data_IF_932081172054
#
_entry.id   IF_932081172054
#
_cell.length_a   1.000
_cell.length_b   1.000
_cell.length_c   1.000
_cell.angle_alpha   90.00
_cell.angle_beta   90.00
_cell.angle_gamma   90.00
#
_symmetry.space_group_name_H-M   'P 1'
#
loop_
_entity.id
_entity.type
_entity.pdbx_description
1 polymer ?
#
# COMPACT_ATOMS: atom_id res chain seq x y z
N UNK A 1 -5.32 3.77 -26.89
CA UNK A 1 -6.56 3.34 -25.69
C UNK A 1 -6.27 4.79 -24.79
N UNK A 2 -7.37 5.31 -24.25
CA UNK A 2 -6.81 6.61 -23.11
C UNK A 2 -7.23 5.70 -21.88
N UNK A 3 -5.84 5.57 -21.50
CA UNK A 3 -5.73 4.86 -19.87
C UNK A 3 -6.73 5.76 -19.08
N UNK A 4 -7.54 5.30 -17.85
CA UNK A 4 -8.26 5.88 -16.85
C UNK A 4 -7.43 5.95 -15.87
N UNK A 5 -7.63 6.95 -15.22
CA UNK A 5 -7.16 6.80 -13.72
C UNK A 5 -7.56 5.76 -12.73
N UNK A 6 -8.26 5.20 -12.77
CA UNK A 6 -8.53 3.40 -12.45
C UNK A 6 -7.51 2.90 -12.39
N UNK A 7 -6.75 2.68 -13.38
CA UNK A 7 -6.06 1.69 -13.77
C UNK A 7 -4.75 2.27 -13.00
N UNK A 8 -4.56 2.63 -12.34
CA UNK A 8 -3.33 3.21 -11.71
C UNK A 8 -3.57 3.83 -9.95
N UNK A 9 -4.99 3.47 -9.97
CA UNK A 9 -5.55 4.08 -8.54
C UNK A 9 -5.85 2.41 -7.82
N UNK A 10 -5.29 3.25 -6.31
CA UNK A 10 -4.89 1.97 -5.35
C UNK A 10 -6.46 0.84 -5.39
N UNK A 11 -7.04 -0.06 -5.46
CA UNK A 11 -8.13 -0.64 -5.24
C UNK A 11 -8.62 -1.12 -4.21
N UNK A 12 -9.08 -0.67 -3.54
CA UNK A 12 -9.90 -1.31 -1.95
C UNK A 12 -11.19 -2.46 -2.17
N UNK A 13 -10.82 -3.72 -1.73
CA UNK A 13 -11.48 -4.57 -1.95
C UNK A 13 -11.64 -5.46 -0.48
N UNK A 14 -12.61 -5.87 -0.31
CA UNK A 14 -13.30 -6.29 0.76
C UNK A 14 -13.32 -7.91 0.45
N UNK A 15 -12.33 -8.62 1.72
CA UNK A 15 -11.66 -10.00 1.77
C UNK A 15 -12.96 -10.81 2.11
N UNK A 16 -13.17 -11.43 1.26
CA UNK A 16 -14.08 -12.28 1.80
C UNK A 16 -13.08 -14.08 1.13
N UNK A 17 -14.42 -14.90 1.45
CA UNK A 17 -13.37 -16.45 0.81
C UNK A 17 -13.72 -16.49 -0.35
N UNK A 18 -14.51 -16.19 -1.37
CA UNK A 18 -14.50 -15.67 -2.66
C UNK A 18 -13.35 -14.72 -3.00
N UNK A 19 -13.04 -13.28 -2.47
CA UNK A 19 -12.26 -12.86 -2.93
C UNK A 19 -11.01 -13.16 -2.23
N UNK A 20 -10.62 -13.74 -1.53
CA UNK A 20 -9.21 -14.74 -1.12
C UNK A 20 -9.11 -15.20 -1.89
N UNK A 21 -9.79 -16.40 -2.31
CA UNK A 21 -9.17 -17.51 -3.78
C UNK A 21 -8.90 -16.59 -4.74
N UNK A 22 -9.57 -15.71 -5.60
CA UNK A 22 -9.38 -14.57 -6.35
C UNK A 22 -7.86 -14.68 -6.39
N UNK A 23 -7.69 -13.43 -5.06
CA UNK A 23 -6.72 -12.35 -4.60
C UNK A 23 -5.25 -13.56 -4.77
N UNK A 24 -5.40 -15.02 -4.21
CA UNK A 24 -4.51 -16.09 -4.60
C UNK A 24 -4.19 -15.87 -5.59
N UNK A 25 -5.17 -16.62 -6.60
CA UNK A 25 -4.94 -16.73 -7.83
C UNK A 25 -4.51 -15.63 -8.85
N UNK A 26 -5.33 -14.11 -8.21
CA UNK A 26 -4.31 -13.71 -9.43
C UNK A 26 -2.64 -12.95 -8.82
N UNK A 27 -2.35 -13.01 -7.79
CA UNK A 27 -0.71 -12.78 -7.15
C UNK A 27 0.07 -13.91 -7.53
N UNK A 28 -0.87 -15.59 -7.83
CA UNK A 28 0.18 -16.59 -7.83
C UNK A 28 0.21 -16.91 -9.49
N UNK A 29 -0.61 -16.36 -10.11
CA UNK A 29 -0.82 -16.86 -11.51
C UNK A 29 -0.50 -16.40 -12.68
N UNK A 30 -0.38 -14.58 -12.14
CA UNK A 30 0.51 -13.73 -13.11
C UNK A 30 2.11 -13.83 -13.05
N UNK A 31 2.32 -14.41 -14.21
CA UNK A 31 3.76 -14.49 -14.89
C UNK A 31 4.16 -12.85 -15.11
N UNK A 32 3.57 -11.88 -14.93
CA UNK A 32 3.57 -10.38 -15.75
C UNK A 32 3.26 -9.59 -14.76
N UNK A 33 3.04 -9.93 -13.36
CA UNK A 33 2.28 -8.71 -12.57
C UNK A 33 3.97 -7.49 -12.00
N UNK A 34 3.38 -6.60 -12.73
CA UNK A 34 5.11 -5.76 -12.04
C UNK A 34 4.67 -5.17 -10.53
N UNK A 35 5.50 -4.30 -10.50
CA UNK A 35 5.42 -3.86 -8.86
C UNK A 35 3.81 -3.72 -8.17
N UNK A 36 3.58 -4.14 -7.06
CA UNK A 36 2.24 -3.64 -6.43
C UNK A 36 2.51 -3.91 -5.17
N UNK A 37 1.34 -3.54 -4.25
CA UNK A 37 1.54 -3.85 -2.53
C UNK A 37 0.16 -3.82 -2.58
N UNK A 38 -0.34 -4.77 -1.13
CA UNK A 38 -1.28 -5.47 -0.73
C UNK A 38 -1.39 -4.85 1.14
N UNK A 39 -1.81 -3.74 1.35
CA UNK A 39 -2.53 -3.88 2.67
C UNK A 39 -3.90 -4.70 3.20
N UNK A 40 -3.45 -5.52 4.23
CA UNK A 40 -4.59 -6.40 4.99
C UNK A 40 -4.86 -5.21 6.18
N UNK A 41 -6.32 -4.81 6.65
CA UNK A 41 -6.50 -4.34 7.94
C UNK A 41 -8.25 -5.26 8.12
N UNK A 42 -8.67 -4.81 9.18
CA UNK A 42 -10.12 -4.90 9.70
C UNK A 42 -10.78 -3.66 9.59
N UNK A 43 -10.21 -2.99 9.11
CA UNK A 43 -11.09 -1.88 9.30
C UNK A 43 -11.67 -1.40 7.73
N UNK A 44 -12.74 -0.66 7.74
CA UNK A 44 -14.00 -0.18 6.79
C UNK A 44 -13.25 0.59 5.84
N UNK A 45 -13.58 0.47 4.21
CA UNK A 45 -13.26 1.30 3.50
C UNK A 45 -12.70 2.79 3.64
N UNK A 46 -14.06 3.01 4.52
CA UNK A 46 -13.84 4.60 5.12
C UNK A 46 -13.21 4.91 6.14
N UNK A 47 -13.25 4.02 7.02
CA UNK A 47 -11.88 4.51 8.17
C UNK A 47 -10.84 4.29 7.47
N UNK A 48 -10.14 3.05 6.91
CA UNK A 48 -8.70 2.44 5.54
C UNK A 48 -8.51 4.06 5.62
N UNK A 49 -9.47 4.65 4.67
CA UNK A 49 -9.48 5.94 3.93
C UNK A 49 -9.07 7.00 4.65
N UNK A 50 -10.15 7.43 5.92
CA UNK A 50 -9.55 8.43 6.91
C UNK A 50 -8.38 8.27 7.46
N UNK A 51 -7.67 7.10 7.83
CA UNK A 51 -6.38 6.61 8.52
C UNK A 51 -5.45 7.00 7.39
N UNK A 52 -5.58 6.66 5.90
CA UNK A 52 -4.92 7.07 4.98
C UNK A 52 -4.06 8.18 4.36
N UNK A 53 -5.23 8.88 4.45
CA UNK A 53 -5.66 10.26 3.94
C UNK A 53 -4.38 11.30 4.56
N UNK A 54 -3.88 11.62 5.77
CA UNK A 54 -3.12 12.21 6.53
C UNK A 54 -1.87 12.25 6.19
N UNK A 55 -1.27 11.06 5.72
CA UNK A 55 0.00 10.08 4.87
C UNK A 55 0.21 10.73 3.45
N UNK A 56 -1.05 11.27 2.69
CA UNK A 56 -1.07 11.28 1.15
C UNK A 56 -0.07 12.74 1.51
N UNK A 57 0.34 14.10 2.28
CA UNK A 57 0.49 14.82 2.18
C UNK A 57 1.82 14.97 3.31
N UNK A 58 2.34 15.57 2.97
CA UNK A 58 4.09 15.64 2.66
C UNK A 58 4.63 17.50 3.12
N UNK A 59 4.88 18.24 3.55
CA UNK A 59 5.66 19.50 4.28
C UNK A 59 6.82 19.44 3.43
N UNK A 60 7.49 20.38 2.72
CA UNK A 60 8.68 20.51 2.18
C UNK A 60 9.17 21.41 3.12
N UNK A 61 10.63 21.14 3.26
CA UNK A 61 11.62 22.68 4.28
C UNK A 61 11.06 23.96 3.70
N UNK A 62 10.42 23.89 2.56
CA UNK A 62 10.34 25.14 1.48
C UNK A 62 8.62 25.49 2.01
N UNK A 63 8.03 25.06 2.56
CA UNK A 63 6.51 24.93 3.35
C UNK A 63 5.83 24.75 1.90
N UNK A 64 6.24 23.81 0.91
CA UNK A 64 5.54 23.31 -0.43
C UNK A 64 5.01 22.14 -0.23
N UNK A 65 4.14 21.65 -0.52
CA UNK A 65 3.07 20.51 -0.28
C UNK A 65 3.76 19.51 -1.63
N UNK A 66 3.53 18.43 -0.89
CA UNK A 66 4.01 17.13 -1.75
C UNK A 66 2.78 15.98 -1.63
N UNK A 67 3.02 15.18 -2.84
CA UNK A 67 2.54 14.49 -2.43
C UNK A 67 3.27 12.99 -2.08
N UNK A 68 2.88 12.01 -0.72
CA UNK A 68 3.39 11.13 -0.57
C UNK A 68 2.74 9.93 -0.80
N UNK A 69 3.39 9.06 -1.85
CA UNK A 69 3.45 8.63 -2.57
C UNK A 69 3.16 6.83 -1.82
N UNK A 70 3.27 6.73 -0.27
CA UNK A 70 3.27 5.49 0.68
C UNK A 70 3.23 3.83 -0.46
N UNK A 71 2.26 4.35 -1.07
CA UNK A 71 1.46 3.35 -1.67
C UNK A 71 2.49 2.54 -2.66
N UNK A 72 3.28 3.45 -3.16
CA UNK A 72 4.46 2.98 -4.08
C UNK A 72 4.98 2.24 -3.82
N UNK A 73 5.59 0.74 -4.47
CA UNK A 73 6.59 -0.28 -3.95
C UNK A 73 7.59 0.43 -3.89
N UNK A 74 8.13 1.40 -4.43
CA UNK A 74 9.71 1.73 -4.57
C UNK A 74 9.81 2.86 -3.32
N UNK A 75 8.69 3.15 -2.41
CA UNK A 75 8.90 3.88 -1.09
C UNK A 75 8.73 2.95 -0.22
N UNK A 76 7.85 1.94 -0.03
CA UNK A 76 7.39 0.97 0.83
C UNK A 76 8.18 0.59 1.00
N UNK A 77 9.11 -0.34 0.31
CA UNK A 77 11.39 -0.54 0.66
C UNK A 77 12.09 0.26 1.77
N UNK A 78 11.53 1.34 1.85
CA UNK A 78 12.35 2.54 2.57
C UNK A 78 11.40 3.31 3.56
N UNK A 79 10.41 3.05 3.68
CA UNK A 79 9.43 3.43 4.22
C UNK A 79 9.69 4.35 6.00
N UNK A 80 10.25 3.23 6.55
CA UNK A 80 10.76 2.85 8.19
C UNK A 80 11.78 4.35 8.05
N UNK A 81 12.81 4.44 6.88
CA UNK A 81 13.80 5.78 6.61
C UNK A 81 13.06 7.13 6.42
N UNK A 82 11.90 6.87 5.76
CA UNK A 82 11.52 7.70 5.23
C UNK A 82 10.57 8.80 6.89
N UNK A 83 9.93 8.30 7.52
CA UNK A 83 9.15 8.27 8.26
C UNK A 83 9.98 8.38 9.52
N UNK A 84 9.65 9.68 10.57
CA UNK A 84 10.23 9.24 12.03
C UNK A 84 9.17 7.99 12.78
N UNK A 85 10.26 7.38 13.75
CA UNK A 85 9.73 5.92 14.23
C UNK A 85 7.78 6.63 14.66
N UNK A 86 7.30 7.52 15.14
CA UNK A 86 5.93 7.49 15.26
C UNK A 86 5.24 7.44 14.41
N UNK A 87 5.50 8.80 13.42
CA UNK A 87 4.64 8.66 12.17
C UNK A 87 4.65 7.12 11.55
N UNK A 88 5.74 6.43 11.66
CA UNK A 88 5.67 5.21 11.06
C UNK A 88 4.74 4.21 11.76
N UNK A 89 4.87 3.98 13.18
CA UNK A 89 4.02 3.33 14.08
C UNK A 89 2.72 3.49 13.95
N UNK A 90 2.56 5.19 13.70
CA UNK A 90 0.99 5.12 13.51
C UNK A 90 0.54 5.02 12.32
N UNK A 91 1.25 5.04 11.43
CA UNK A 91 0.52 4.58 9.90
C UNK A 91 0.59 3.04 10.18
N UNK A 92 1.12 2.19 10.48
CA UNK A 92 0.93 0.56 10.56
C UNK A 92 -0.07 0.38 11.19
N UNK A 93 -0.23 0.78 12.66
CA UNK A 93 -1.36 0.49 13.43
C UNK A 93 -2.65 -0.40 13.26
N UNK A 94 -3.22 -0.11 12.16
CA UNK A 94 -4.31 -0.63 11.97
C UNK A 94 -3.92 -1.86 10.76
N UNK A 95 -3.26 -1.99 10.30
CA UNK A 95 -2.77 -2.63 9.32
C UNK A 95 -2.31 -3.87 9.96
N UNK A 96 -2.48 -5.29 9.42
CA UNK A 96 -2.96 -6.64 10.30
C UNK A 96 -1.18 -6.94 9.22
N UNK A 97 -1.75 -6.30 8.04
CA UNK A 97 -0.58 -7.16 7.16
C UNK A 97 0.00 -5.65 6.05
N UNK A 98 1.18 -5.43 5.56
CA UNK A 98 1.38 -5.22 4.27
C UNK A 98 2.73 -5.78 3.30
N UNK A 99 2.04 -6.22 2.29
CA UNK A 99 3.09 -6.64 1.53
C UNK A 99 3.16 -5.89 0.66
N UNK A 100 4.81 -6.03 -0.51
CA UNK A 100 4.80 -5.30 -1.58
C UNK A 100 5.98 -6.83 -2.51
N UNK A 101 5.59 -6.46 -3.68
CA UNK A 101 6.59 -7.61 -4.57
C UNK A 101 7.56 -6.71 -5.47
N UNK A 102 8.77 -6.79 -4.86
CA UNK A 102 9.47 -6.81 -6.14
C UNK A 102 9.78 -7.21 -7.65
N UNK A 103 10.57 -6.85 -8.05
CA UNK A 103 10.58 -7.09 -10.18
C UNK A 103 10.76 -7.97 -9.74
N UNK A 104 11.93 -8.99 -9.09
CA UNK A 104 11.90 -10.76 -8.75
C UNK A 104 10.94 -11.47 -8.50
N UNK A 105 9.65 -11.00 -8.12
CA UNK A 105 8.94 -11.92 -7.81
C UNK A 105 9.07 -11.58 -6.05
N UNK A 106 9.81 -11.61 -5.86
CA UNK A 106 9.95 -11.75 -4.33
C UNK A 106 9.05 -11.34 -3.88
N UNK A 107 8.08 -11.62 -2.34
CA UNK A 107 7.67 -10.36 -1.38
C UNK A 107 7.69 -10.49 -0.09
N UNK A 108 7.91 -9.19 0.26
CA UNK A 108 8.10 -9.15 1.55
C UNK A 108 6.92 -8.10 2.55
N UNK A 109 7.17 -8.49 3.61
CA UNK A 109 5.87 -8.26 4.53
C UNK A 109 6.74 -6.85 5.42
N UNK A 110 6.12 -5.84 5.60
CA UNK A 110 6.49 -5.16 6.66
C UNK A 110 6.19 -4.53 7.89
N UNK A 111 4.88 -5.39 8.41
CA UNK A 111 4.21 -5.20 9.41
C UNK A 111 5.02 -6.16 10.37
N UNK A 112 5.68 -7.59 9.97
CA UNK A 112 6.05 -8.55 10.43
C UNK A 112 7.12 -8.04 11.24
N UNK A 113 7.45 -8.10 12.90
CA UNK A 113 8.61 -7.50 13.62
C UNK A 113 9.07 -9.41 13.38
#
# INVERSE_FOLDING_TARGET
>A
MQQSPLEVSPLLIPITKESSELLQKKLVVGETIGMFSIIETSLSKQQLIQHLQPFLQAELPSEELALFRFYDPAIIKILNKMLDDESYMVLLKPISNWWYQEFDSTLHNIVSL
#
